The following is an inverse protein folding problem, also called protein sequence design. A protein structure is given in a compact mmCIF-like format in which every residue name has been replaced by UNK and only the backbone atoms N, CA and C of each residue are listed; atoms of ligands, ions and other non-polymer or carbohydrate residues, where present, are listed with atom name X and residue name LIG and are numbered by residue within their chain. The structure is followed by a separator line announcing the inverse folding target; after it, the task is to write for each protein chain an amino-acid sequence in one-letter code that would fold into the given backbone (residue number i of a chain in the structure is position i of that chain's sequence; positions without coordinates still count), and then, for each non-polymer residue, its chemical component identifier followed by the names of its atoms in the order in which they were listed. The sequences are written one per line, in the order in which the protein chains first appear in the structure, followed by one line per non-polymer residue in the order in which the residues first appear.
data_IF_478519302314
#
_entry.id   IF_478519302314
#
_cell.length_a   1.000
_cell.length_b   1.000
_cell.length_c   1.000
_cell.angle_alpha   90.00
_cell.angle_beta   90.00
_cell.angle_gamma   90.00
#
_symmetry.space_group_name_H-M   'P 1'
#
loop_
_entity.id
_entity.type
_entity.pdbx_description
1 polymer ?
#
# COMPACT_ATOMS: atom_id res chain seq x y z
N UNK A 1 -1.53 -3.05 18.03
CA UNK A 1 -0.97 -1.86 17.81
C UNK A 1 -1.57 -0.76 18.63
N UNK A 2 -2.12 -0.78 20.27
CA UNK A 2 -2.28 0.18 20.27
C UNK A 2 -1.99 1.32 21.73
N UNK A 3 -0.36 0.94 21.66
CA UNK A 3 0.36 1.45 22.79
C UNK A 3 1.96 1.94 22.32
N UNK A 4 2.18 2.44 21.41
CA UNK A 4 3.36 2.81 20.79
C UNK A 4 3.08 4.38 20.10
N UNK A 5 3.53 5.21 20.95
CA UNK A 5 2.89 6.74 20.41
C UNK A 5 4.12 6.96 19.17
N UNK A 6 4.72 5.96 18.13
CA UNK A 6 6.09 6.37 17.57
C UNK A 6 5.73 4.43 17.04
N UNK A 7 5.88 5.34 15.05
CA UNK A 7 5.74 4.25 14.17
C UNK A 7 6.87 4.56 13.62
N UNK A 8 8.27 3.88 13.56
CA UNK A 8 9.07 3.64 12.64
C UNK A 8 8.86 3.25 10.91
N UNK A 9 9.30 3.95 10.50
CA UNK A 9 9.09 4.24 8.75
C UNK A 9 10.47 3.94 7.92
N UNK A 10 10.58 3.34 6.93
CA UNK A 10 11.23 3.08 5.56
C UNK A 10 11.37 4.41 5.27
N UNK A 11 13.48 4.92 5.69
CA UNK A 11 13.83 5.84 5.20
C UNK A 11 13.36 6.76 5.70
N UNK A 12 12.59 8.06 4.65
CA UNK A 12 12.31 9.57 5.15
C UNK A 12 10.87 9.02 4.73
N UNK A 13 10.29 8.38 4.39
CA UNK A 13 8.98 8.30 4.06
C UNK A 13 8.76 8.80 2.73
N UNK A 14 9.51 8.61 1.56
CA UNK A 14 9.28 9.84 0.38
C UNK A 14 9.19 8.82 -1.10
N UNK A 15 9.09 7.41 -0.38
CA UNK A 15 8.53 6.47 -1.59
C UNK A 15 6.93 6.65 -2.07
N UNK A 16 6.55 6.44 -3.28
CA UNK A 16 5.34 6.84 -3.89
C UNK A 16 4.56 5.95 -3.69
N UNK A 17 3.32 5.85 -3.32
CA UNK A 17 2.47 4.65 -3.43
C UNK A 17 1.25 4.80 -4.34
N UNK A 18 0.84 4.29 -4.81
CA UNK A 18 -0.73 3.90 -5.14
C UNK A 18 -1.52 3.19 -4.82
N UNK A 19 -2.23 3.47 -3.56
CA UNK A 19 -3.05 2.08 -3.47
C UNK A 19 -4.30 1.43 -4.26
N UNK A 20 -4.79 0.35 -4.36
CA UNK A 20 -5.92 0.38 -4.98
C UNK A 20 -6.67 -0.51 -3.85
N UNK A 21 -8.06 -0.85 -4.35
CA UNK A 21 -8.32 -1.06 -3.37
C UNK A 21 -8.93 -2.56 -3.77
N UNK A 22 -9.13 -3.67 -3.25
CA UNK A 22 -9.05 -4.87 -3.49
C UNK A 22 -10.18 -5.26 -4.12
N UNK A 23 -11.32 -4.73 -3.90
CA UNK A 23 -12.86 -5.20 -4.29
C UNK A 23 -12.35 -4.79 -6.24
N UNK A 24 -12.01 -3.09 -6.09
CA UNK A 24 -11.95 -2.93 -7.79
C UNK A 24 -10.86 -3.30 -8.63
N UNK A 25 -9.90 -3.69 -7.91
CA UNK A 25 -8.65 -5.10 -8.64
C UNK A 25 -9.71 -6.48 -8.86
N UNK A 26 -10.19 -7.17 -7.49
CA UNK A 26 -11.41 -8.35 -8.24
C UNK A 26 -12.16 -7.87 -9.45
N UNK A 27 -13.01 -6.95 -9.53
CA UNK A 27 -14.13 -6.49 -10.71
C UNK A 27 -12.82 -6.50 -11.73
N UNK A 28 -12.01 -5.94 -11.84
CA UNK A 28 -11.34 -5.82 -12.89
C UNK A 28 -10.77 -7.05 -13.72
N UNK A 29 -10.30 -7.78 -12.42
CA UNK A 29 -9.63 -9.04 -12.59
C UNK A 29 -11.25 -9.88 -13.32
N UNK A 30 -12.32 -9.95 -13.03
CA UNK A 30 -13.43 -10.57 -14.17
C UNK A 30 -13.68 -9.69 -15.18
N UNK A 31 -13.20 -8.46 -15.27
CA UNK A 31 -13.97 -7.71 -16.56
C UNK A 31 -12.79 -7.55 -17.70
N UNK A 32 -11.25 -7.75 -17.46
CA UNK A 32 -10.40 -8.19 -18.12
C UNK A 32 -10.97 -9.76 -18.96
N UNK A 33 -11.95 -10.92 -18.45
CA UNK A 33 -11.72 -12.11 -19.11
C UNK A 33 -12.40 -11.26 -20.61
N UNK A 34 -13.62 -10.70 -20.33
CA UNK A 34 -14.44 -10.39 -21.53
C UNK A 34 -13.80 -9.48 -22.14
N UNK A 35 -12.79 -8.37 -22.03
CA UNK A 35 -11.99 -7.39 -22.57
C UNK A 35 -10.97 -7.78 -24.11
N UNK A 36 -10.69 -7.23 -24.62
CA UNK A 36 -9.30 -7.59 -25.93
C UNK A 36 -8.24 -7.66 -24.88
N UNK A 37 -7.52 -8.83 -25.31
CA UNK A 37 -6.36 -9.74 -24.89
C UNK A 37 -5.32 -8.17 -24.93
N UNK A 38 -4.64 -7.88 -23.46
CA UNK A 38 -3.55 -7.38 -23.60
C UNK A 38 -2.84 -8.24 -22.69
N UNK A 39 -1.12 -7.38 -22.72
CA UNK A 39 -0.56 -8.69 -22.13
C UNK A 39 -0.26 -8.19 -20.40
N UNK A 40 -0.37 -7.16 -20.28
CA UNK A 40 -0.46 -6.86 -18.93
C UNK A 40 -1.38 -5.72 -18.84
N UNK A 41 -2.02 -5.64 -17.32
CA UNK A 41 -2.64 -4.69 -16.33
C UNK A 41 -1.70 -3.69 -15.72
N UNK A 42 -1.93 -2.75 -15.22
CA UNK A 42 -1.92 -1.97 -14.31
C UNK A 42 -3.04 -1.11 -13.65
N UNK A 43 -3.08 -1.67 -12.23
CA UNK A 43 -3.96 -1.17 -11.24
C UNK A 43 -3.64 -0.58 -9.85
N UNK A 44 -4.11 1.16 -10.21
CA UNK A 44 -3.70 1.65 -8.88
C UNK A 44 -5.20 2.57 -8.45
N UNK A 45 -5.42 2.97 -7.48
CA UNK A 45 -6.47 4.11 -6.94
C UNK A 45 -5.60 5.35 -7.19
N UNK A 46 -7.01 5.87 -7.36
CA UNK A 46 -7.21 7.72 -7.75
C UNK A 46 -5.86 8.38 -7.36
N UNK A 47 -5.42 8.26 -5.70
CA UNK A 47 -4.29 9.22 -5.61
C UNK A 47 -2.76 8.65 -5.50
N UNK A 48 -1.74 9.44 -5.36
CA UNK A 48 -0.27 8.89 -4.75
C UNK A 48 0.11 9.50 -4.11
N UNK A 49 0.43 8.56 -3.09
CA UNK A 49 0.68 9.17 -1.72
C UNK A 49 2.33 9.12 -1.60
N UNK A 50 2.79 10.09 -0.77
CA UNK A 50 4.44 9.89 -0.16
C UNK A 50 3.99 8.61 1.01
N UNK A 51 4.67 7.16 1.54
CA UNK A 51 4.56 6.67 2.50
C UNK A 51 4.47 7.14 3.82
N UNK A 52 5.30 8.03 3.76
CA UNK A 52 4.12 9.51 5.14
C UNK A 52 3.11 9.77 5.85
N UNK A 53 2.66 10.58 4.21
CA UNK A 53 1.59 11.36 3.72
C UNK A 53 0.46 10.22 3.83
N UNK A 54 0.36 8.34 3.44
CA UNK A 54 -0.31 7.57 3.33
C UNK A 54 -0.60 7.27 5.13
N UNK A 55 0.81 7.33 5.59
CA UNK A 55 0.57 6.75 7.07
C UNK A 55 -0.33 7.59 8.15
N UNK A 56 0.09 9.22 7.59
CA UNK A 56 -0.69 10.45 8.17
C UNK A 56 -2.29 10.13 7.88
N UNK A 57 -2.38 9.93 6.57
CA UNK A 57 -3.98 9.71 6.85
C UNK A 57 -4.58 9.00 6.95
N UNK A 58 -3.75 7.35 7.22
CA UNK A 58 -4.26 6.46 7.94
C UNK A 58 -4.83 6.80 9.31
N UNK A 59 -3.83 7.74 10.14
CA UNK A 59 -3.71 7.71 11.15
C UNK A 59 -4.83 8.88 11.54
N UNK A 60 -4.86 9.73 10.78
CA UNK A 60 -5.80 10.71 11.14
C UNK A 60 -7.30 10.47 10.87
N UNK A 61 -7.45 9.04 10.19
CA UNK A 61 -8.66 8.71 9.71
C UNK A 61 -8.96 8.09 11.23
N UNK A 62 -8.18 7.23 11.52
CA UNK A 62 -8.62 6.48 12.79
C UNK A 62 -8.44 6.84 14.17
N UNK A 63 -8.25 8.40 14.00
CA UNK A 63 -7.87 9.16 15.18
C UNK A 63 -6.78 9.11 15.95
N UNK A 64 -5.95 8.21 15.38
CA UNK A 64 -4.41 8.64 16.16
C UNK A 64 -3.45 9.05 15.57
N UNK A 65 -2.73 10.25 16.52
CA UNK A 65 -1.65 10.58 16.21
C UNK A 65 -0.55 9.99 16.61
N UNK A 66 0.78 9.87 15.55
CA UNK A 66 1.82 9.16 16.01
C UNK A 66 3.11 10.29 15.40
N UNK A 67 3.80 10.22 15.87
CA UNK A 67 5.43 10.31 15.36
C UNK A 67 5.89 9.37 14.29
N UNK A 68 5.83 9.97 13.38
CA UNK A 68 7.09 9.02 12.46
C UNK A 68 8.67 9.08 12.13
N UNK A 69 8.95 7.71 12.84
CA UNK A 69 10.64 8.02 12.84
C UNK A 69 11.18 7.52 11.68
N UNK A 70 11.57 8.30 11.31
CA UNK A 70 12.79 7.89 10.07
C UNK A 70 13.98 6.91 10.04
N UNK A 71 14.17 5.46 9.94
CA UNK A 71 14.72 4.30 10.06
C UNK A 71 15.50 4.27 8.52
N UNK A 72 16.88 4.36 8.43
CA UNK A 72 17.58 4.01 6.95
C UNK A 72 17.36 2.98 6.45
N UNK A 73 17.41 2.69 5.36
CA UNK A 73 17.05 1.11 4.97
C UNK A 73 17.90 0.23 4.79
N UNK A 74 19.20 0.45 5.46
CA UNK A 74 20.38 -0.10 5.52
C UNK A 74 20.08 -0.95 7.03
N UNK A 75 19.85 -0.17 7.73
CA UNK A 75 18.83 -0.97 9.28
C UNK A 75 17.94 -2.21 9.25
N UNK A 76 16.90 -1.53 8.16
CA UNK A 76 15.70 -2.60 7.72
C UNK A 76 15.92 -3.75 6.82
N UNK A 77 16.86 -3.51 6.30
CA UNK A 77 17.70 -4.94 5.22
C UNK A 77 18.35 -5.98 6.33
N UNK A 78 19.02 -5.23 7.12
CA UNK A 78 19.82 -5.92 8.48
C UNK A 78 18.60 -6.48 9.37
N UNK A 79 17.55 -6.01 9.66
CA UNK A 79 16.58 -6.57 10.15
C UNK A 79 15.65 -7.85 9.51
N UNK A 80 15.52 -7.18 7.96
CA UNK A 80 14.82 -8.41 7.36
C UNK A 80 15.78 -9.76 7.35
N UNK A 81 17.11 -9.81 7.09
CA UNK A 81 18.00 -10.45 7.07
C UNK A 81 17.62 -11.57 8.67
N UNK A 82 17.41 -10.85 9.50
CA UNK A 82 17.89 -11.67 11.15
C UNK A 82 15.95 -12.56 10.95
N UNK A 83 14.99 -11.71 10.23
CA UNK A 83 13.94 -11.62 10.33
C UNK A 83 13.21 -13.33 9.69
N UNK A 84 13.76 -13.38 8.67
CA UNK A 84 13.45 -14.24 7.36
C UNK A 84 13.53 -16.01 7.97
N UNK A 85 14.18 -16.02 8.99
CA UNK A 85 14.50 -17.34 9.63
C UNK A 85 13.30 -17.35 10.73
N UNK A 86 12.60 -16.87 10.90
CA UNK A 86 10.91 -16.78 11.19
C UNK A 86 9.70 -17.75 10.82
N UNK A 87 9.25 -18.65 11.34
CA UNK A 87 8.12 -19.38 10.49
C UNK A 87 7.04 -17.85 9.80
N UNK A 88 7.15 -17.21 10.46
CA UNK A 88 5.69 -16.14 10.08
C UNK A 88 6.90 -14.71 9.42
N UNK A 89 7.99 -14.28 8.87
CA UNK A 89 8.64 -13.06 9.43
C UNK A 89 7.61 -12.02 9.37
N UNK A 90 7.31 -10.69 10.05
CA UNK A 90 7.10 -10.01 10.06
C UNK A 90 7.34 -8.84 8.87
N UNK A 91 8.45 -8.23 8.67
CA UNK A 91 9.41 -7.90 7.62
C UNK A 91 10.41 -9.07 6.39
N UNK A 92 10.03 -8.95 5.57
CA UNK A 92 10.97 -10.04 4.72
C UNK A 92 11.68 -8.52 3.79
N UNK A 93 13.32 -9.16 3.20
CA UNK A 93 13.86 -8.06 1.99
C UNK A 93 12.94 -8.05 1.32
N UNK A 94 12.46 -8.54 0.56
CA UNK A 94 11.55 -7.86 -0.64
C UNK A 94 10.32 -7.05 -0.14
N UNK A 95 10.31 -7.09 0.90
CA UNK A 95 9.15 -5.54 1.33
C UNK A 95 9.92 -4.56 1.59
N UNK A 96 10.75 -4.95 1.99
CA UNK A 96 12.27 -3.89 2.41
C UNK A 96 12.27 -2.69 0.86
N UNK A 97 12.70 -3.62 -0.31
CA UNK A 97 13.25 -3.64 -1.57
C UNK A 97 11.98 -2.59 -1.97
N UNK A 98 10.77 -3.46 -2.17
CA UNK A 98 9.79 -2.63 -2.40
C UNK A 98 9.27 -1.40 -1.75
N UNK A 99 9.92 -1.46 -0.53
CA UNK A 99 9.35 0.31 -0.27
C UNK A 99 10.98 1.16 -0.64
N UNK A 100 12.06 0.53 -1.00
CA UNK A 100 12.80 1.49 -1.77
C UNK A 100 12.46 2.20 -3.23
N UNK A 101 11.47 1.26 -3.69
CA UNK A 101 10.55 2.04 -5.69
C UNK A 101 9.30 2.49 -4.68
N UNK A 102 9.08 3.83 -5.65
CA UNK A 102 8.09 4.10 -6.36
C UNK A 102 7.19 3.14 -6.68
N UNK A 103 5.95 2.58 -6.40
CA UNK A 103 5.17 1.68 -6.52
C UNK A 103 3.90 2.50 -7.17
N UNK A 104 3.71 3.04 -8.46
CA UNK A 104 3.13 3.81 -9.00
C UNK A 104 2.71 3.21 -10.48
N UNK A 105 1.60 3.48 -10.81
CA UNK A 105 1.53 3.46 -12.21
C UNK A 105 2.43 3.83 -13.36
N UNK A 106 2.89 3.13 -14.29
CA UNK A 106 3.80 3.66 -15.79
C UNK A 106 2.90 4.53 -16.35
N UNK A 107 1.95 4.21 -16.47
CA UNK A 107 0.82 5.35 -17.20
C UNK A 107 1.02 4.66 -18.69
N UNK A 108 1.71 3.75 -19.03
CA UNK A 108 1.84 3.19 -20.46
C UNK A 108 0.84 2.15 -20.48
N UNK A 109 0.31 1.05 -19.80
CA UNK A 109 -0.47 -0.12 -19.75
C UNK A 109 -2.06 0.08 -19.47
N UNK A 110 -2.95 -0.25 -19.91
CA UNK A 110 -4.22 0.07 -19.21
C UNK A 110 -4.23 -0.80 -17.74
N UNK A 111 -5.49 0.01 -17.57
CA UNK A 111 -5.85 0.13 -15.88
C UNK A 111 -7.13 -0.04 -16.28
N UNK A 112 -7.73 0.85 -14.50
CA UNK A 112 -8.94 0.81 -13.99
C UNK A 112 -9.96 1.57 -14.97
N UNK A 113 -9.71 2.61 -15.46
CA UNK A 113 -10.32 3.34 -16.89
C UNK A 113 -10.57 2.65 -17.73
N UNK A 114 -9.52 1.97 -18.57
CA UNK A 114 -9.90 1.00 -19.62
C UNK A 114 -11.18 0.12 -19.39
N UNK A 115 -10.94 -0.64 -18.30
CA UNK A 115 -12.01 -1.69 -17.88
C UNK A 115 -13.26 -0.70 -17.31
N UNK A 116 -14.03 0.75 -17.15
CA UNK A 116 -15.00 1.38 -17.14
C UNK A 116 -14.97 1.65 -15.45
N UNK A 117 -14.03 1.25 -14.80
CA UNK A 117 -13.90 1.03 -13.36
C UNK A 117 -13.47 2.42 -12.70
N UNK A 118 -14.22 3.16 -11.89
CA UNK A 118 -13.88 4.21 -10.92
C UNK A 118 -13.30 4.04 -9.92
N UNK A 119 -11.67 4.03 -9.68
CA UNK A 119 -11.10 3.51 -8.32
C UNK A 119 -11.56 4.17 -7.16
N UNK A 120 -11.96 3.54 -6.24
CA UNK A 120 -12.13 3.82 -4.77
C UNK A 120 -11.07 4.34 -3.92
N UNK A 121 -11.38 5.43 -3.33
CA UNK A 121 -10.22 5.87 -2.56
C UNK A 121 -9.89 5.20 -1.28
N UNK A 122 -8.85 5.46 -0.66
CA UNK A 122 -8.35 4.45 0.42
C UNK A 122 -9.28 5.31 1.64
N UNK A 123 -9.97 6.18 1.69
CA UNK A 123 -10.71 6.73 2.99
C UNK A 123 -11.85 5.43 2.99
N UNK A 124 -11.95 5.24 1.70
CA UNK A 124 -13.66 4.11 1.44
C UNK A 124 -13.04 2.53 2.42
N UNK A 125 -11.79 2.34 1.55
CA UNK A 125 -11.21 1.06 2.19
C UNK A 125 -10.96 1.17 4.12
N UNK A 126 -10.55 2.25 4.23
CA UNK A 126 -10.28 2.38 5.89
C UNK A 126 -11.90 2.09 6.44
N UNK A 127 -12.91 3.25 6.15
CA UNK A 127 -14.62 3.10 6.91
C UNK A 127 -14.62 1.59 6.55
N UNK A 128 -14.29 0.93 5.32
CA UNK A 128 -14.86 -1.17 5.67
C UNK A 128 -13.95 -1.59 7.06
N UNK A 129 -12.52 -1.67 7.04
CA UNK A 129 -11.81 -2.16 7.74
C UNK A 129 -12.36 -1.60 9.16
N UNK A 130 -12.93 -0.31 9.64
CA UNK A 130 -13.26 0.12 10.78
C UNK A 130 -14.65 -0.78 11.49
N UNK A 131 -15.33 -0.83 10.58
CA UNK A 131 -16.67 -1.37 10.35
C UNK A 131 -16.66 -2.88 10.82
N UNK A 132 -15.71 -4.10 9.95
CA UNK A 132 -15.04 -5.21 10.06
C UNK A 132 -14.27 -5.36 11.73
N UNK A 133 -13.74 -4.77 12.28
CA UNK A 133 -13.05 -4.76 13.62
C UNK A 133 -14.09 -4.30 14.43
N UNK A 134 -15.46 -3.58 14.09
CA UNK A 134 -16.54 -3.23 15.30
C UNK A 134 -17.19 -4.17 15.63
N UNK A 135 -17.75 -5.39 14.38
CA UNK A 135 -18.06 -6.89 14.31
C UNK A 135 -17.64 -8.13 14.98
#
# INVERSE_FOLDING_TARGET
MRQFPVIPIFGRGRTLLQPAYVEDVGKAISLAFDAPKVEFYEFGGPHIYSYSELLQNIGDHIGVRRFLLPIPFTVWQTLALGMEMLPHPPLTRNQVELMMIDNILSAALPGFKDLEIAPQDIEAGLAEIERGNKA
#
